data_IF_513243303359
#
_entry.id   IF_513243303359
#
_cell.length_a   1.000
_cell.length_b   1.000
_cell.length_c   1.000
_cell.angle_alpha   90.00
_cell.angle_beta   90.00
_cell.angle_gamma   90.00
#
_symmetry.space_group_name_H-M   'P 1'
#
loop_
_entity.id
_entity.type
_entity.pdbx_description
1 polymer ?
#
# COMPACT_ATOMS: atom_id res chain seq x y z
N UNK A 1 50.26 27.51 17.41
CA UNK A 1 49.72 26.51 15.71
C UNK A 1 48.41 27.74 15.21
N UNK A 2 47.20 27.64 16.38
CA UNK A 2 46.34 28.32 16.09
C UNK A 2 46.23 29.87 15.74
N UNK A 3 47.13 30.55 16.32
CA UNK A 3 47.49 32.14 16.17
C UNK A 3 48.06 32.46 14.59
N UNK A 4 48.85 31.18 14.06
CA UNK A 4 49.38 31.29 13.17
C UNK A 4 47.77 31.22 11.78
N UNK A 5 47.68 30.01 11.96
CA UNK A 5 46.56 30.04 11.05
C UNK A 5 45.38 31.10 10.84
N UNK A 6 44.87 31.53 12.02
CA UNK A 6 44.23 32.88 11.99
C UNK A 6 45.06 34.06 11.82
N UNK A 7 46.45 34.64 11.24
CA UNK A 7 47.05 35.06 11.07
C UNK A 7 46.59 34.68 9.17
N UNK A 8 47.27 33.67 8.76
CA UNK A 8 46.76 33.39 7.41
C UNK A 8 45.50 33.44 6.81
N UNK A 9 44.84 33.22 7.33
CA UNK A 9 43.48 33.44 7.12
C UNK A 9 42.95 34.26 6.53
N UNK A 10 43.29 35.51 7.76
CA UNK A 10 43.11 37.05 7.71
C UNK A 10 44.25 37.60 6.63
N UNK A 11 45.14 37.12 6.38
CA UNK A 11 46.22 37.74 5.04
C UNK A 11 45.65 37.06 3.66
N UNK A 12 44.98 36.01 3.46
CA UNK A 12 44.34 35.02 2.48
C UNK A 12 42.84 35.23 2.17
N UNK A 13 42.23 36.82 2.60
CA UNK A 13 40.44 36.54 2.61
C UNK A 13 39.89 35.82 1.28
N UNK A 14 40.61 35.98 0.19
CA UNK A 14 40.11 35.40 -0.87
C UNK A 14 40.19 33.87 -1.03
N UNK A 15 40.76 33.51 -0.81
CA UNK A 15 41.07 31.65 -0.63
C UNK A 15 40.58 31.41 0.68
N UNK A 16 40.70 32.02 1.77
CA UNK A 16 39.85 31.65 2.74
C UNK A 16 38.40 31.66 2.37
N UNK A 17 37.93 32.43 2.19
CA UNK A 17 36.46 32.53 1.55
C UNK A 17 35.97 31.49 0.74
N UNK A 18 36.61 31.27 -0.22
CA UNK A 18 36.74 30.14 -1.48
C UNK A 18 36.44 28.47 -0.58
N UNK A 19 37.25 28.23 0.10
CA UNK A 19 37.28 27.29 0.94
C UNK A 19 35.77 27.23 2.17
N UNK A 20 35.80 28.23 2.89
CA UNK A 20 34.71 28.28 3.51
C UNK A 20 33.13 27.77 2.67
N UNK A 21 33.78 28.41 1.52
CA UNK A 21 32.02 28.71 0.62
C UNK A 21 32.24 27.26 0.33
N UNK A 22 32.91 26.17 -0.17
CA UNK A 22 33.38 24.80 -0.78
C UNK A 22 32.79 24.16 0.27
N UNK A 23 32.99 24.54 1.25
CA UNK A 23 32.33 23.54 2.33
C UNK A 23 31.12 23.62 2.38
N UNK A 24 30.75 24.74 2.62
CA UNK A 24 29.36 25.01 2.89
C UNK A 24 28.39 24.30 1.69
N UNK A 25 28.98 24.49 0.66
CA UNK A 25 28.02 23.92 -0.86
C UNK A 25 28.15 22.58 -0.83
N UNK A 26 29.14 21.88 -0.25
CA UNK A 26 29.86 20.59 -0.34
C UNK A 26 28.16 19.63 1.05
N UNK A 27 28.75 20.38 1.89
CA UNK A 27 27.60 20.19 3.66
C UNK A 27 26.18 20.19 2.93
N UNK A 28 25.98 21.31 2.27
CA UNK A 28 24.48 21.43 1.69
C UNK A 28 24.22 20.45 0.81
N UNK A 29 24.47 20.08 -0.30
CA UNK A 29 24.40 19.21 -0.93
C UNK A 29 24.61 17.49 -0.42
N UNK A 30 25.45 17.36 0.15
CA UNK A 30 25.07 15.94 0.94
C UNK A 30 23.57 16.17 1.93
N UNK A 31 23.54 17.08 3.09
CA UNK A 31 22.43 16.96 3.60
C UNK A 31 21.10 16.81 2.65
N UNK A 32 21.36 17.60 1.80
CA UNK A 32 19.83 17.57 0.61
C UNK A 32 19.71 16.60 0.33
N UNK A 33 20.57 15.73 -0.47
CA UNK A 33 20.57 14.31 -1.16
C UNK A 33 20.46 13.33 0.33
N UNK A 34 20.76 13.34 1.46
CA UNK A 34 20.37 12.46 2.69
C UNK A 34 19.07 12.71 2.68
N UNK A 35 18.32 14.27 3.08
CA UNK A 35 16.75 14.46 3.37
C UNK A 35 16.02 13.63 1.72
N UNK A 36 16.50 13.85 0.71
CA UNK A 36 15.77 13.36 -0.29
C UNK A 36 15.78 11.42 -0.30
N UNK A 37 16.71 10.83 0.03
CA UNK A 37 16.85 9.49 0.08
C UNK A 37 16.22 9.28 1.35
N UNK A 38 16.13 9.88 2.11
CA UNK A 38 15.29 9.32 3.38
C UNK A 38 13.58 9.38 2.95
N UNK A 39 13.11 10.90 2.42
CA UNK A 39 11.97 11.38 2.25
C UNK A 39 11.14 10.18 0.81
N UNK A 40 12.25 10.49 -0.41
CA UNK A 40 11.74 8.91 -0.58
C UNK A 40 11.19 7.04 -0.59
N UNK A 41 12.35 6.79 0.60
CA UNK A 41 12.43 5.31 1.18
C UNK A 41 10.74 5.90 1.99
N UNK A 42 10.50 6.82 3.03
CA UNK A 42 9.45 6.59 3.87
C UNK A 42 8.42 6.76 3.02
N UNK A 43 8.21 7.44 1.82
CA UNK A 43 7.10 7.89 0.57
C UNK A 43 6.47 6.38 -0.31
N UNK A 44 7.81 5.48 -0.36
CA UNK A 44 7.96 4.02 -0.96
C UNK A 44 7.02 3.14 0.29
N UNK A 45 7.77 3.05 1.38
CA UNK A 45 7.35 2.33 2.30
C UNK A 45 5.63 2.51 3.05
N UNK A 46 5.49 4.34 2.87
CA UNK A 46 3.73 4.23 2.96
C UNK A 46 3.03 3.70 1.89
N UNK A 47 3.75 4.01 1.14
CA UNK A 47 2.53 3.93 -0.53
C UNK A 47 2.48 2.13 -0.61
N UNK A 48 3.77 1.17 -0.05
CA UNK A 48 3.40 -0.21 -0.21
C UNK A 48 2.98 -0.75 0.93
N UNK A 49 2.57 -0.19 2.07
CA UNK A 49 1.71 -0.26 2.89
C UNK A 49 0.11 -0.13 2.39
N UNK A 50 0.04 0.59 1.67
CA UNK A 50 -1.57 1.57 1.37
C UNK A 50 -1.57 0.57 -0.11
N UNK A 51 -0.72 -0.22 -0.55
CA UNK A 51 -1.04 -0.77 -2.29
C UNK A 51 -1.41 -2.51 -1.22
N UNK A 52 -0.46 -2.71 -0.68
CA UNK A 52 0.14 -4.47 -0.67
C UNK A 52 -0.68 -4.51 0.98
N UNK A 53 -1.03 -3.68 1.81
CA UNK A 53 -1.04 -3.81 3.18
C UNK A 53 -0.40 -3.96 4.08
N UNK A 54 -0.49 -4.38 5.62
CA UNK A 54 -0.06 -3.97 6.87
C UNK A 54 1.20 -5.26 7.08
N UNK A 55 0.66 -6.52 6.32
CA UNK A 55 1.92 -7.74 6.27
C UNK A 55 3.08 -7.51 5.42
N UNK A 56 3.70 -8.58 6.07
CA UNK A 56 4.83 -8.33 5.35
C UNK A 56 5.61 -9.85 4.51
N UNK A 57 4.24 -11.29 5.27
CA UNK A 57 4.36 -12.34 4.67
C UNK A 57 2.99 -12.73 4.94
N UNK A 58 2.28 -13.43 4.27
CA UNK A 58 1.38 -14.03 3.94
C UNK A 58 1.03 -15.62 3.48
N UNK A 59 0.34 -16.54 4.75
CA UNK A 59 0.49 -17.75 3.95
C UNK A 59 -0.80 -18.30 4.17
N UNK A 60 -1.39 -19.01 3.15
CA UNK A 60 -2.58 -19.55 3.33
C UNK A 60 -2.62 -20.98 3.62
N UNK A 61 -2.95 -21.34 4.64
CA UNK A 61 -3.09 -22.67 5.48
C UNK A 61 -4.23 -22.82 6.24
N UNK A 62 -4.68 -24.23 6.56
CA UNK A 62 -6.09 -24.20 7.27
C UNK A 62 -6.04 -23.72 8.67
N UNK A 63 -6.96 -24.52 9.57
CA UNK A 63 -7.05 -23.70 11.22
C UNK A 63 -5.93 -24.82 11.73
N UNK A 64 -5.35 -25.95 11.43
CA UNK A 64 -4.78 -26.68 12.02
C UNK A 64 -3.35 -26.43 12.04
N UNK A 65 -3.17 -26.71 11.00
CA UNK A 65 -1.37 -25.67 10.68
C UNK A 65 -1.51 -24.21 11.01
N UNK A 66 -2.13 -23.42 11.05
CA UNK A 66 -2.00 -22.25 11.55
C UNK A 66 -1.87 -22.14 13.35
N UNK A 67 -2.75 -22.78 14.02
CA UNK A 67 -2.44 -23.46 15.21
C UNK A 67 -1.49 -23.90 15.10
N UNK A 68 -0.56 -24.69 14.95
CA UNK A 68 0.94 -25.48 15.18
C UNK A 68 1.78 -24.43 15.09
N UNK A 69 1.74 -23.27 14.20
CA UNK A 69 2.49 -22.32 13.94
C UNK A 69 2.39 -21.57 14.75
N UNK A 70 1.61 -21.08 15.80
CA UNK A 70 1.36 -19.55 16.61
C UNK A 70 1.90 -21.08 17.60
N UNK A 71 1.64 -21.74 18.45
CA UNK A 71 1.88 -22.72 19.22
C UNK A 71 3.90 -23.15 19.26
N UNK A 72 3.78 -23.43 18.21
CA UNK A 72 5.48 -23.82 17.73
C UNK A 72 6.50 -22.31 17.97
N UNK A 73 8.18 -22.87 17.80
CA UNK A 73 9.04 -22.25 18.02
C UNK A 73 9.09 -21.22 17.06
N UNK A 74 8.44 -21.49 15.63
CA UNK A 74 8.95 -20.96 14.44
C UNK A 74 7.94 -19.91 14.07
N UNK A 75 7.03 -19.56 15.23
CA UNK A 75 5.48 -18.34 15.12
C UNK A 75 6.73 -17.40 16.54
N UNK A 76 8.42 -18.06 16.79
CA UNK A 76 8.70 -16.71 18.05
C UNK A 76 9.16 -15.67 17.33
N UNK A 77 9.03 -13.97 17.82
CA UNK A 77 9.80 -12.90 17.07
C UNK A 77 8.49 -12.59 15.72
N UNK A 78 7.36 -13.17 15.60
CA UNK A 78 6.37 -12.62 14.64
C UNK A 78 4.95 -12.15 14.96
N UNK A 79 4.42 -11.74 14.93
CA UNK A 79 2.99 -10.95 15.60
C UNK A 79 2.17 -11.90 14.07
N UNK A 80 1.12 -12.79 14.52
CA UNK A 80 0.42 -13.63 14.09
C UNK A 80 -1.09 -12.93 13.96
N UNK A 81 -1.57 -12.96 12.79
CA UNK A 81 -3.11 -12.25 12.65
C UNK A 81 -3.56 -13.22 11.53
N UNK A 82 -4.67 -13.74 12.53
CA UNK A 82 -5.91 -14.52 11.35
C UNK A 82 -6.36 -14.27 10.37
N UNK A 83 -6.45 -13.69 9.37
CA UNK A 83 -8.15 -13.05 8.43
C UNK A 83 -8.67 -14.00 7.43
N UNK A 84 -9.99 -13.94 7.24
CA UNK A 84 -10.35 -14.31 6.07
C UNK A 84 -10.65 -13.74 4.84
N UNK A 85 -10.34 -14.06 3.65
CA UNK A 85 -10.47 -13.70 2.32
C UNK A 85 -10.51 -14.68 1.71
N UNK A 86 -12.05 -14.58 1.04
CA UNK A 86 -12.32 -15.58 -0.34
C UNK A 86 -12.76 -14.75 -1.27
N UNK A 87 -11.43 -15.28 -2.43
CA UNK A 87 -12.45 -14.97 -3.76
C UNK A 87 -13.61 -15.77 -4.57
N UNK A 88 -14.62 -14.71 -4.56
CA UNK A 88 -15.49 -15.63 -4.69
C UNK A 88 -15.36 -15.76 -6.52
N UNK A 89 -15.21 -14.49 -7.26
CA UNK A 89 -15.25 -15.11 -8.23
C UNK A 89 -14.68 -14.06 -9.74
N UNK A 90 -14.38 -14.26 -10.35
CA UNK A 90 -13.56 -13.00 -11.13
C UNK A 90 -14.22 -12.77 -12.41
N UNK A 91 -15.37 -11.65 -12.83
CA UNK A 91 -15.50 -11.49 -14.06
C UNK A 91 -15.00 -10.18 -14.60
N UNK A 92 -15.02 -11.21 -15.86
CA UNK A 92 -14.64 -10.01 -17.07
C UNK A 92 -15.65 -9.06 -17.72
N UNK A 93 -15.40 -7.63 -17.75
CA UNK A 93 -16.26 -6.89 -17.96
C UNK A 93 -16.00 -5.72 -19.19
N UNK A 94 -16.27 -6.55 -20.04
CA UNK A 94 -15.84 -5.46 -21.58
C UNK A 94 -14.16 -5.76 -21.66
N UNK A 95 -13.85 -4.43 -21.04
CA UNK A 95 -12.18 -4.29 -20.92
C UNK A 95 -11.15 -4.47 -19.78
N UNK A 96 -11.81 -4.75 -18.53
CA UNK A 96 -11.24 -4.94 -17.60
C UNK A 96 -11.65 -6.46 -16.29
N UNK A 97 -10.96 -6.84 -15.78
CA UNK A 97 -11.67 -7.71 -15.03
C UNK A 97 -12.06 -7.05 -13.58
N UNK A 98 -13.09 -7.59 -13.15
CA UNK A 98 -13.53 -7.59 -11.87
C UNK A 98 -13.33 -8.85 -10.83
N UNK A 99 -12.69 -8.71 -9.16
CA UNK A 99 -12.78 -9.50 -8.66
C UNK A 99 -13.46 -9.41 -7.24
N UNK A 100 -14.72 -10.21 -7.00
CA UNK A 100 -15.43 -10.08 -5.93
C UNK A 100 -14.77 -11.07 -5.24
N UNK A 101 -14.89 -10.43 -3.84
CA UNK A 101 -13.78 -10.78 -2.72
C UNK A 101 -14.94 -10.66 -1.45
N UNK A 102 -15.03 -11.78 -0.75
CA UNK A 102 -15.42 -11.71 0.69
C UNK A 102 -14.07 -11.81 1.74
N UNK A 103 -14.37 -10.66 2.54
CA UNK A 103 -13.13 -10.60 3.32
C UNK A 103 -13.54 -10.29 4.86
N UNK A 104 -12.95 -10.80 5.65
CA UNK A 104 -13.30 -10.30 7.33
C UNK A 104 -12.69 -9.34 7.95
N UNK A 105 -13.26 -8.48 8.86
CA UNK A 105 -13.06 -7.13 9.20
C UNK A 105 -11.42 -7.37 9.65
N UNK A 106 -10.96 -8.14 9.98
CA UNK A 106 -9.37 -8.38 10.21
C UNK A 106 -8.61 -8.49 8.85
N UNK A 107 -9.15 -8.57 7.68
CA UNK A 107 -8.55 -9.00 6.63
C UNK A 107 -8.74 -7.39 6.10
N UNK A 108 -9.65 -6.94 6.20
CA UNK A 108 -10.56 -5.02 5.63
C UNK A 108 -9.48 -4.08 6.75
N UNK A 109 -9.04 -3.96 7.51
CA UNK A 109 -8.12 -3.33 7.96
C UNK A 109 -6.68 -3.15 7.94
N UNK A 110 -6.22 -4.40 7.70
CA UNK A 110 -4.80 -4.91 6.99
C UNK A 110 -4.42 -4.53 5.57
N UNK A 111 -5.57 -4.57 4.80
CA UNK A 111 -5.56 -4.19 3.61
C UNK A 111 -5.93 -2.75 3.13
N UNK A 112 -6.47 -1.80 4.25
CA UNK A 112 -6.79 -0.67 4.39
C UNK A 112 -7.74 -0.19 3.17
N UNK A 113 -8.45 -1.36 3.28
CA UNK A 113 -10.05 -0.93 2.76
C UNK A 113 -11.41 -0.70 3.67
N UNK A 114 -10.86 0.50 3.72
CA UNK A 114 -12.04 1.56 4.44
C UNK A 114 -12.92 2.19 3.16
N UNK A 115 -13.98 2.24 3.77
CA UNK A 115 -15.31 2.58 3.01
C UNK A 115 -15.38 4.10 3.02
N UNK A 116 -14.86 4.87 1.40
CA UNK A 116 -15.20 6.38 1.29
C UNK A 116 -16.78 6.63 1.46
N UNK A 117 -17.55 6.14 1.86
CA UNK A 117 -19.09 6.31 1.89
C UNK A 117 -19.99 5.39 2.37
N UNK A 118 -20.84 5.28 3.13
CA UNK A 118 -21.65 3.89 3.22
C UNK A 118 -21.57 2.59 4.22
N UNK A 119 -21.69 1.63 4.52
CA UNK A 119 -21.43 0.98 4.88
C UNK A 119 -21.00 -0.32 3.94
N UNK A 120 -20.49 -1.18 5.06
CA UNK A 120 -19.94 -2.70 4.50
C UNK A 120 -21.40 -3.66 4.43
N UNK A 121 -21.27 -4.32 3.00
CA UNK A 121 -22.41 -5.39 2.66
C UNK A 121 -22.83 -5.99 3.99
N UNK A 122 -24.08 -6.28 4.41
CA UNK A 122 -24.21 -7.31 5.49
C UNK A 122 -25.59 -7.84 4.71
N UNK A 123 -26.26 -7.77 3.71
CA UNK A 123 -27.01 -8.58 3.04
C UNK A 123 -26.10 -9.82 1.71
N UNK A 124 -27.29 -10.27 1.60
CA UNK A 124 -26.41 -11.42 0.39
C UNK A 124 -26.43 -10.64 -1.33
N UNK A 125 -27.36 -9.59 -1.43
CA UNK A 125 -27.73 -8.92 -2.57
C UNK A 125 -26.60 -7.72 -2.25
N UNK A 126 -26.56 -7.04 -1.70
CA UNK A 126 -25.43 -5.52 -1.30
C UNK A 126 -23.70 -5.83 -1.53
N UNK A 127 -23.61 -5.22 -1.80
CA UNK A 127 -22.16 -4.60 -2.31
C UNK A 127 -21.19 -3.72 -2.16
N UNK A 128 -19.82 -3.70 -1.45
CA UNK A 128 -19.36 -2.52 -1.78
C UNK A 128 -18.04 -2.46 -2.79
N UNK A 129 -18.63 -1.40 -3.67
CA UNK A 129 -17.61 -1.68 -5.27
C UNK A 129 -16.63 -0.13 -5.37
N UNK A 130 -15.56 -0.40 -5.53
CA UNK A 130 -14.46 0.69 -5.68
C UNK A 130 -15.12 1.65 -6.66
N UNK A 131 -15.01 3.16 -6.30
CA UNK A 131 -14.77 4.11 -7.61
C UNK A 131 -14.61 3.37 -8.96
N UNK A 132 -13.59 2.93 -9.14
CA UNK A 132 -12.99 2.78 -10.25
C UNK A 132 -13.84 1.87 -11.10
N UNK A 133 -14.25 0.82 -10.35
CA UNK A 133 -15.57 -0.11 -10.78
C UNK A 133 -16.51 0.70 -11.47
N UNK A 134 -17.20 1.55 -10.51
CA UNK A 134 -18.74 2.14 -10.48
C UNK A 134 -18.26 2.98 -11.88
N UNK A 135 -17.16 3.85 -11.95
CA UNK A 135 -16.75 4.49 -12.70
C UNK A 135 -16.77 4.11 -14.30
N UNK A 136 -16.08 3.00 -14.30
CA UNK A 136 -15.89 2.27 -15.88
C UNK A 136 -17.42 1.14 -16.13
N UNK A 137 -18.18 0.79 -15.29
CA UNK A 137 -19.46 0.21 -15.56
C UNK A 137 -20.76 1.38 -16.09
N UNK A 138 -20.05 2.64 -15.67
CA UNK A 138 -20.93 3.66 -16.56
C UNK A 138 -22.29 3.85 -15.00
N UNK A 139 -21.70 3.68 -14.20
CA UNK A 139 -22.31 4.01 -12.70
C UNK A 139 -22.58 5.61 -12.05
N UNK A 140 -23.66 6.28 -12.56
CA UNK A 140 -23.93 7.43 -11.92
C UNK A 140 -24.34 7.08 -10.50
N UNK A 141 -24.78 6.29 -9.89
CA UNK A 141 -25.90 6.04 -8.73
C UNK A 141 -25.12 6.50 -7.35
N UNK A 142 -26.03 7.41 -6.38
CA UNK A 142 -26.07 6.91 -5.36
C UNK A 142 -25.92 6.47 -4.40
N UNK A 143 -25.12 6.14 -3.89
CA UNK A 143 -25.16 5.17 -2.08
C UNK A 143 -26.73 4.50 -1.89
N UNK A 144 -27.06 3.22 -1.97
CA UNK A 144 -27.98 2.34 -1.94
C UNK A 144 -28.41 2.30 -3.27
N UNK A 145 -28.22 2.40 -4.07
CA UNK A 145 -28.77 2.45 -5.49
C UNK A 145 -28.51 0.78 -5.84
N UNK A 146 -29.98 0.78 -6.65
CA UNK A 146 -30.12 -0.53 -7.24
C UNK A 146 -29.48 -1.01 -8.36
N UNK A 147 -28.41 -1.80 -8.74
CA UNK A 147 -27.99 -2.03 -10.36
C UNK A 147 -28.47 -3.90 -10.53
N UNK A 148 -29.31 -2.87 -12.00
CA UNK A 148 -29.50 -4.46 -12.59
C UNK A 148 -28.87 -4.96 -13.66
N UNK A 149 -27.17 -5.50 -13.14
CA UNK A 149 -26.38 -6.11 -13.90
C UNK A 149 -27.16 -7.41 -14.56
N UNK A 150 -27.63 -7.68 -15.69
CA UNK A 150 -27.62 -8.95 -16.30
C UNK A 150 -26.39 -9.28 -17.01
N UNK A 151 -26.04 -10.14 -15.47
CA UNK A 151 -24.65 -11.50 -16.24
C UNK A 151 -25.46 -12.30 -16.99
N UNK A 152 -25.34 -11.91 -18.10
CA UNK A 152 -25.33 -13.21 -18.89
C UNK A 152 -24.57 -14.22 -18.57
N UNK A 153 -24.71 -14.98 -18.10
CA UNK A 153 -23.96 -16.15 -18.23
C UNK A 153 -24.29 -17.13 -18.92
N UNK A 154 -23.16 -16.80 -20.13
CA UNK A 154 -22.64 -17.54 -20.85
C UNK A 154 -22.54 -18.80 -20.75
N UNK A 155 -24.29 -19.72 -20.68
CA UNK A 155 -24.05 -21.08 -21.08
C UNK A 155 -23.34 -21.19 -22.19
N UNK A 156 -21.62 -21.95 -22.20
CA UNK A 156 -21.16 -22.71 -22.86
C UNK A 156 -21.70 -24.17 -23.38
N UNK A 157 -23.00 -24.34 -24.03
CA UNK A 157 -23.73 -24.96 -24.73
C UNK A 157 -22.38 -26.21 -25.25
N UNK A 158 -21.70 -26.63 -24.66
CA UNK A 158 -20.94 -27.86 -25.72
C UNK A 158 -22.48 -29.36 -25.90
N UNK A 159 -22.92 -28.72 -27.29
CA UNK A 159 -23.47 -29.92 -28.43
C UNK A 159 -22.32 -30.69 -29.08
N UNK A 160 -22.34 -31.80 -28.27
CA UNK A 160 -21.70 -33.20 -28.98
C UNK A 160 -20.36 -32.88 -29.54
#
# INVERSE_FOLDING_TARGET
>A
MLKLAWKYMRYYKSQTFAIFASILLTASLLSGISSLIYSSQKSDLANSKTIYGDWHYYIETDKELFNSVESGEKGKGYTLEQCGKMEIRDVVAEEFMICFIHADETYRQMAHRDLLEGTFPEKENEIAADGFVLSNLGFSGNLGAVSYTHLRAHETRHDL
#
